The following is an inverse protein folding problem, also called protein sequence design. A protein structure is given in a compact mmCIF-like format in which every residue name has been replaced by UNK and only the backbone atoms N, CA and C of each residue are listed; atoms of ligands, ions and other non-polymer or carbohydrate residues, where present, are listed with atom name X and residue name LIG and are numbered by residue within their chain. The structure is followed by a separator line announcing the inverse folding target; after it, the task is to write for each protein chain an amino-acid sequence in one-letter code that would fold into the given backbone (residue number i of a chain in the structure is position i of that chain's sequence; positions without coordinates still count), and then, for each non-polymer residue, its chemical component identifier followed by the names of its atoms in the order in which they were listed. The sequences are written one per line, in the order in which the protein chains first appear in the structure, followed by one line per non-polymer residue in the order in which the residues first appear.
data_IF_054613381851
#
_entry.id   IF_054613381851
#
_cell.length_a   1.000
_cell.length_b   1.000
_cell.length_c   1.000
_cell.angle_alpha   90.00
_cell.angle_beta   90.00
_cell.angle_gamma   90.00
#
_symmetry.space_group_name_H-M   'P 1'
#
loop_
_entity.id
_entity.type
_entity.pdbx_description
1 polymer ?
#
# COMPACT_ATOMS: atom_id res chain seq x y z
N UNK A 1 2.53 4.06 -7.49
CA UNK A 1 2.91 5.78 -6.63
C UNK A 1 3.11 6.52 -7.08
N UNK A 2 3.75 6.65 -8.44
CA UNK A 2 3.67 8.18 -9.25
C UNK A 2 1.75 8.85 -9.42
N UNK A 3 1.09 8.01 -9.68
CA UNK A 3 -0.46 8.54 -9.70
C UNK A 3 -1.08 9.06 -8.61
N UNK A 4 -0.73 8.13 -7.38
CA UNK A 4 -1.12 8.48 -6.09
C UNK A 4 -0.50 9.81 -5.81
N UNK A 5 1.07 9.95 -6.01
CA UNK A 5 1.39 11.43 -6.03
C UNK A 5 1.04 12.76 -6.57
N UNK A 6 0.57 11.97 -7.34
CA UNK A 6 0.11 13.51 -8.13
C UNK A 6 -1.31 13.59 -8.00
N UNK A 7 -1.97 12.80 -7.72
CA UNK A 7 -3.15 12.87 -6.70
C UNK A 7 -3.60 14.10 -5.98
N UNK A 8 -2.56 13.85 -4.51
CA UNK A 8 -2.35 14.24 -3.77
C UNK A 8 -2.18 16.05 -4.06
N UNK A 9 -0.85 16.18 -4.89
CA UNK A 9 -0.48 17.38 -5.37
C UNK A 9 -1.69 18.32 -6.19
N UNK A 10 -2.94 17.47 -6.71
CA UNK A 10 -4.32 17.97 -7.39
C UNK A 10 -4.84 18.32 -6.28
N UNK A 11 -5.03 17.44 -5.16
CA UNK A 11 -5.97 17.39 -3.84
C UNK A 11 -5.50 18.94 -2.52
N UNK A 12 -4.00 19.47 -2.92
CA UNK A 12 -3.58 19.96 -2.22
C UNK A 12 -3.78 21.49 -3.13
N UNK A 13 -4.14 21.39 -4.41
CA UNK A 13 -4.10 22.15 -4.88
C UNK A 13 -5.45 23.09 -4.95
N UNK A 14 -6.39 21.57 -5.19
CA UNK A 14 -7.84 22.23 -5.01
C UNK A 14 -8.23 23.20 -3.60
N UNK A 15 -7.60 22.38 -2.59
CA UNK A 15 -7.95 22.71 -1.48
C UNK A 15 -7.38 24.60 -1.28
N UNK A 16 -6.53 24.52 -1.53
CA UNK A 16 -5.26 26.08 -1.39
C UNK A 16 -5.58 27.11 -2.42
N UNK A 17 -5.56 26.61 -3.68
CA UNK A 17 -5.02 27.85 -5.24
C UNK A 17 -6.41 27.98 -5.53
N UNK A 18 -7.05 26.33 -5.51
CA UNK A 18 -8.67 27.09 -6.95
C UNK A 18 -9.30 28.20 -6.24
N UNK A 19 -9.96 28.49 -7.72
CA UNK A 19 -10.68 29.70 -7.27
C UNK A 19 -12.09 29.42 -6.36
N UNK A 20 -12.46 28.00 -6.17
CA UNK A 20 -13.23 27.88 -5.27
C UNK A 20 -13.42 27.16 -4.01
N UNK A 21 -11.59 27.57 -3.36
CA UNK A 21 -11.31 26.82 -2.26
C UNK A 21 -12.09 26.97 -1.35
N UNK A 22 -12.48 27.70 -1.01
CA UNK A 22 -13.74 27.90 0.81
C UNK A 22 -14.58 26.69 -0.05
N UNK A 23 -14.96 25.77 0.00
CA UNK A 23 -15.88 24.82 -0.25
C UNK A 23 -14.81 23.42 -0.20
N UNK A 24 -13.32 23.34 -0.90
CA UNK A 24 -12.77 22.51 -0.42
C UNK A 24 -12.44 22.20 0.89
N UNK A 25 -11.77 23.37 1.17
CA UNK A 25 -11.51 23.94 2.49
C UNK A 25 -12.71 23.49 3.59
N UNK A 26 -13.55 24.11 3.39
CA UNK A 26 -15.36 23.39 4.11
C UNK A 26 -15.43 21.96 4.59
N UNK A 27 -15.47 21.11 3.42
CA UNK A 27 -15.76 19.80 3.21
C UNK A 27 -14.28 19.12 3.79
N UNK A 28 -13.25 19.29 3.88
CA UNK A 28 -12.19 19.26 4.05
C UNK A 28 -12.13 17.62 5.22
N UNK A 29 -12.96 17.87 5.99
CA UNK A 29 -12.32 16.38 6.94
C UNK A 29 -13.75 15.44 6.93
N UNK A 30 -14.55 16.23 6.06
CA UNK A 30 -16.00 14.99 5.84
C UNK A 30 -16.45 14.70 4.03
N UNK A 31 -17.03 13.13 4.31
CA UNK A 31 -17.44 13.18 2.91
C UNK A 31 -16.08 12.52 1.90
N UNK A 32 -16.59 13.01 0.69
CA UNK A 32 -15.68 12.65 -0.67
C UNK A 32 -14.67 13.30 -0.75
N UNK A 33 -14.13 14.36 0.07
CA UNK A 33 -13.26 14.94 -0.22
C UNK A 33 -11.99 14.66 1.25
N UNK A 34 -12.54 13.86 2.44
CA UNK A 34 -11.83 12.77 3.49
C UNK A 34 -11.67 12.21 2.92
N UNK A 35 -12.45 10.87 2.26
CA UNK A 35 -11.83 9.36 1.44
C UNK A 35 -10.77 9.67 0.25
N UNK A 36 -11.06 10.74 -0.70
CA UNK A 36 -10.24 10.71 -1.58
C UNK A 36 -8.79 11.20 -1.07
N UNK A 37 -8.31 11.69 0.22
CA UNK A 37 -7.51 12.18 0.74
C UNK A 37 -6.57 10.59 1.25
N UNK A 38 -7.60 9.68 1.94
CA UNK A 38 -7.45 8.50 2.48
C UNK A 38 -6.89 7.50 1.04
N UNK A 39 -7.11 7.75 0.22
CA UNK A 39 -6.72 6.84 -1.15
C UNK A 39 -5.45 7.66 -1.61
N UNK A 40 -5.20 8.72 -1.35
CA UNK A 40 -3.83 9.18 -2.07
C UNK A 40 -2.89 8.51 -0.75
N UNK A 41 -2.92 8.89 0.87
CA UNK A 41 -2.48 8.33 1.57
C UNK A 41 -1.60 7.17 1.69
N UNK A 42 -3.02 6.41 1.80
CA UNK A 42 -2.82 4.81 1.75
C UNK A 42 -2.24 4.34 0.20
N UNK A 43 -2.30 4.73 -0.79
CA UNK A 43 -1.80 4.34 -2.06
C UNK A 43 -0.39 4.92 -2.10
N UNK A 44 0.10 6.05 -1.40
CA UNK A 44 1.26 6.06 -1.27
C UNK A 44 2.02 5.20 -0.21
N UNK A 45 1.89 4.94 0.84
CA UNK A 45 2.47 3.81 1.63
C UNK A 45 1.81 2.61 1.25
N UNK A 46 1.23 2.36 0.53
CA UNK A 46 1.05 0.73 0.28
C UNK A 46 2.05 0.61 -1.48
N UNK A 47 2.69 1.72 -1.96
CA UNK A 47 3.36 1.79 -2.98
C UNK A 47 4.91 1.76 -2.29
N UNK A 48 5.22 2.50 -1.16
CA UNK A 48 6.09 2.54 -0.23
C UNK A 48 6.61 0.67 0.78
N UNK A 49 5.68 0.54 1.08
CA UNK A 49 5.32 -0.91 1.20
C UNK A 49 5.57 -2.05 0.57
N UNK A 50 5.02 -1.79 -0.97
CA UNK A 50 5.15 -3.09 -1.86
C UNK A 50 6.71 -2.93 -2.26
N UNK A 51 7.75 -1.72 -2.18
CA UNK A 51 8.85 -1.64 -2.48
C UNK A 51 9.79 -2.31 -1.50
N UNK A 52 9.29 -1.72 -0.53
CA UNK A 52 10.44 -2.29 0.95
C UNK A 52 10.49 -4.11 1.01
N UNK A 53 8.45 -4.45 1.07
CA UNK A 53 8.35 -5.97 1.02
C UNK A 53 9.25 -6.19 -0.53
N UNK A 54 9.07 -5.84 -1.70
CA UNK A 54 9.78 -6.32 -2.40
C UNK A 54 10.95 -6.36 -2.37
N UNK A 55 11.80 -5.66 -1.92
CA UNK A 55 13.34 -5.65 -1.78
C UNK A 55 13.55 -6.68 -0.73
N UNK A 56 13.36 -7.12 0.58
CA UNK A 56 13.39 -7.54 1.74
C UNK A 56 12.91 -9.16 1.06
N UNK A 57 12.15 -9.82 0.18
CA UNK A 57 11.82 -10.84 -0.34
C UNK A 57 12.92 -11.28 -1.38
N UNK A 58 13.39 -9.81 -2.15
CA UNK A 58 14.51 -10.46 -3.27
C UNK A 58 15.75 -10.98 -2.24
N UNK A 59 15.86 -10.54 -1.36
CA UNK A 59 17.18 -10.75 -0.17
C UNK A 59 17.44 -12.30 0.70
N UNK A 60 15.61 -12.55 0.52
CA UNK A 60 15.40 -14.12 1.34
C UNK A 60 15.63 -15.41 0.02
N UNK A 61 17.07 -15.54 -0.11
CA UNK A 61 16.90 -16.48 -0.88
C UNK A 61 17.48 -18.00 -0.34
N UNK A 62 17.09 -18.26 1.10
CA UNK A 62 16.97 -18.95 2.11
C UNK A 62 14.85 -19.43 2.02
N UNK A 63 14.05 -18.50 1.87
CA UNK A 63 12.70 -18.48 1.26
C UNK A 63 12.48 -19.57 -0.30
N UNK A 64 11.38 -20.14 0.15
CA UNK A 64 11.05 -20.86 -1.15
C UNK A 64 10.24 -20.09 -2.13
N UNK A 65 10.07 -19.84 -3.18
CA UNK A 65 10.30 -18.88 -4.27
C UNK A 65 8.45 -18.65 -4.23
N UNK A 66 7.79 -20.08 -3.52
CA UNK A 66 5.97 -19.83 -3.63
C UNK A 66 5.62 -19.33 -2.58
N UNK A 67 6.80 -19.37 -1.20
CA UNK A 67 6.33 -18.53 -0.32
C UNK A 67 6.40 -16.93 -0.33
N UNK A 68 7.71 -16.55 -1.48
CA UNK A 68 8.10 -15.12 -1.68
C UNK A 68 6.81 -14.86 -3.07
N UNK A 69 6.79 -16.08 -3.62
CA UNK A 69 5.32 -15.18 -4.47
C UNK A 69 4.29 -14.53 -3.99
N UNK A 70 3.68 -15.46 -2.94
CA UNK A 70 2.45 -15.50 -2.32
C UNK A 70 2.38 -13.94 -1.26
N UNK A 71 3.78 -13.58 -1.14
CA UNK A 71 3.62 -12.77 -0.35
C UNK A 71 3.75 -11.48 -1.22
N UNK A 72 4.31 -11.14 -2.06
CA UNK A 72 4.20 -10.39 -2.86
C UNK A 72 2.62 -10.50 -4.11
N UNK A 73 2.41 -11.64 -4.18
CA UNK A 73 0.67 -11.47 -4.78
C UNK A 73 -0.44 -10.64 -3.85
N UNK A 74 0.02 -11.10 -2.34
CA UNK A 74 -1.22 -10.29 -1.23
C UNK A 74 -0.60 -9.06 -1.41
N UNK A 75 1.14 -8.32 -1.28
CA UNK A 75 1.16 -6.60 -1.01
C UNK A 75 0.56 -6.15 -2.69
N UNK A 76 0.62 -7.24 -3.85
CA UNK A 76 0.08 -6.01 -4.79
C UNK A 76 -1.38 -6.20 -5.22
N UNK A 77 -2.30 -7.07 -4.34
CA UNK A 77 -3.25 -7.26 -4.14
C UNK A 77 -4.13 -6.04 -2.97
N UNK A 78 -3.15 -5.87 -2.24
CA UNK A 78 -3.44 -4.76 -0.93
C UNK A 78 -3.87 -3.06 -2.11
N UNK A 79 -2.73 -3.31 -2.95
CA UNK A 79 -3.58 -2.03 -3.60
C UNK A 79 -4.94 -1.55 -3.96
N UNK A 80 -5.59 -2.88 -3.94
CA UNK A 80 -7.34 -3.10 -4.87
C UNK A 80 -7.96 -1.80 -3.31
N UNK A 81 -7.56 -1.78 -1.81
CA UNK A 81 -8.03 -0.85 -1.15
C UNK A 81 -7.69 0.85 -1.45
N UNK A 82 -6.49 1.16 -1.90
CA UNK A 82 -6.73 2.72 -2.07
C UNK A 82 -7.24 3.18 -3.85
N UNK A 83 -7.11 2.09 -4.34
CA UNK A 83 -8.40 1.99 -5.62
C UNK A 83 -9.90 1.57 -5.49
N UNK A 84 -9.64 0.92 -4.39
CA UNK A 84 -11.48 0.91 -4.43
C UNK A 84 -11.81 2.30 -3.28
N UNK A 85 -11.36 2.57 -2.86
CA UNK A 85 -11.87 3.92 -2.30
C UNK A 85 -11.95 4.85 -3.43
N UNK A 86 -11.41 5.25 -4.60
CA UNK A 86 -11.64 6.07 -5.25
C UNK A 86 -12.58 5.16 -6.07
N UNK A 87 -12.73 4.51 -6.40
CA UNK A 87 -14.00 3.91 -7.26
C UNK A 87 -15.31 3.66 -6.18
N UNK A 88 -15.32 3.61 -5.30
CA UNK A 88 -16.44 4.40 -4.33
C UNK A 88 -16.88 5.51 -4.24
N UNK A 89 -15.91 6.41 -3.96
CA UNK A 89 -16.23 8.01 -4.18
C UNK A 89 -16.33 8.50 -5.29
N UNK A 90 -16.11 7.59 -7.02
CA UNK A 90 -16.59 8.18 -8.09
C UNK A 90 -16.93 7.46 -8.84
N UNK A 91 -17.62 6.30 -8.67
CA UNK A 91 -18.27 5.12 -9.29
C UNK A 91 -19.46 4.85 -8.41
N UNK A 92 -19.11 4.96 -7.25
CA UNK A 92 -19.95 3.71 -6.68
C UNK A 92 -19.81 2.81 -6.28
N UNK A 93 -18.62 2.55 -6.45
CA UNK A 93 -18.23 0.76 -5.92
C UNK A 93 -18.65 0.24 -4.64
N UNK A 94 -18.77 -1.20 -4.51
CA UNK A 94 -19.35 -1.47 -3.11
C UNK A 94 -17.92 -1.35 -2.47
N UNK A 95 -17.48 -1.51 -0.63
CA UNK A 95 -16.46 -0.72 -0.17
C UNK A 95 -15.85 -2.38 0.15
N UNK A 96 -16.58 -3.33 -0.58
CA UNK A 96 -15.66 -4.58 -0.10
C UNK A 96 -13.95 -4.96 -1.27
N UNK A 97 -13.97 -3.70 -1.90
CA UNK A 97 -13.04 -3.81 -3.09
C UNK A 97 -11.94 -3.31 -1.70
N UNK A 98 -12.30 -2.62 -0.76
CA UNK A 98 -11.51 -1.36 0.13
C UNK A 98 -11.31 -2.60 1.48
N UNK A 99 -12.00 -3.54 1.86
CA UNK A 99 -11.87 -4.74 2.73
C UNK A 99 -11.17 -5.49 2.60
N UNK A 100 -11.33 -5.88 1.08
CA UNK A 100 -10.08 -7.02 0.32
C UNK A 100 -9.05 -6.75 0.40
N UNK A 101 -8.18 -5.03 -0.29
CA UNK A 101 -7.30 -4.59 0.25
C UNK A 101 -6.86 -4.42 1.14
N UNK A 102 -7.63 -4.03 2.55
CA UNK A 102 -7.21 -3.69 3.63
C UNK A 102 -6.23 -4.89 4.01
N UNK A 103 -7.11 -6.16 4.32
CA UNK A 103 -6.69 -7.79 4.63
C UNK A 103 -5.68 -7.75 3.92
N UNK A 104 -5.41 -7.88 2.31
CA UNK A 104 -4.46 -8.45 1.75
C UNK A 104 -3.17 -7.98 2.07
N UNK A 105 -2.97 -6.20 2.31
CA UNK A 105 -2.01 -5.55 2.22
C UNK A 105 -1.49 -6.10 3.61
N UNK A 106 -2.50 -6.15 4.83
CA UNK A 106 -2.04 -6.91 6.00
C UNK A 106 -1.69 -8.10 6.44
N UNK A 107 -2.36 -9.40 5.25
CA UNK A 107 -1.75 -10.25 5.65
C UNK A 107 -0.27 -10.25 4.82
N UNK A 108 0.02 -9.94 4.01
CA UNK A 108 1.48 -9.13 3.09
C UNK A 108 2.47 -8.91 4.39
N UNK A 109 2.16 -7.83 4.77
CA UNK A 109 3.41 -7.65 5.87
C UNK A 109 3.26 -8.79 6.78
N UNK A 110 2.50 -9.14 7.33
CA UNK A 110 2.59 -10.07 8.79
C UNK A 110 3.57 -11.43 8.25
N UNK A 111 2.88 -11.57 6.53
CA UNK A 111 3.65 -13.16 6.24
C UNK A 111 5.21 -12.54 5.83
N UNK A 112 5.22 -11.72 5.10
CA UNK A 112 6.90 -11.11 4.76
C UNK A 112 7.36 -10.94 5.98
N UNK A 113 6.91 -10.22 6.90
CA UNK A 113 7.57 -10.46 8.21
C UNK A 113 8.21 -11.68 8.87
N UNK A 114 7.19 -12.72 8.82
CA UNK A 114 7.19 -13.69 9.65
C UNK A 114 8.49 -14.95 8.41
N UNK A 115 8.50 -14.55 6.84
CA UNK A 115 9.46 -15.07 6.35
C UNK A 115 10.78 -14.46 6.90
N UNK A 116 10.89 -13.23 6.89
CA UNK A 116 12.15 -12.18 7.48
C UNK A 116 12.52 -13.03 8.41
N UNK A 117 11.88 -13.12 9.27
CA UNK A 117 12.44 -14.00 10.65
C UNK A 117 12.82 -15.30 10.57
N UNK A 118 12.18 -15.69 10.06
CA UNK A 118 12.68 -17.31 9.68
C UNK A 118 13.87 -17.57 9.21
N UNK A 119 13.91 -17.00 7.83
CA UNK A 119 15.03 -16.53 6.70
C UNK A 119 16.50 -16.28 6.64
N UNK A 120 15.91 -15.03 7.05
CA UNK A 120 17.25 -13.86 7.89
C UNK A 120 18.46 -14.67 8.46
N UNK A 121 18.10 -15.09 9.94
CA UNK A 121 19.00 -16.18 10.76
C UNK A 121 19.40 -17.02 10.24
N UNK A 122 18.32 -17.65 9.25
CA UNK A 122 19.32 -18.97 8.50
C UNK A 122 20.31 -18.79 7.99
N UNK A 123 20.18 -17.55 6.95
CA UNK A 123 21.28 -17.60 5.98
C UNK A 123 22.29 -16.41 6.51
N UNK A 124 22.01 -16.17 7.79
CA UNK A 124 23.76 -15.68 8.48
C UNK A 124 24.79 -16.51 9.29
N UNK A 125 23.82 -17.57 9.42
CA UNK A 125 24.44 -19.03 10.05
C UNK A 125 24.90 -19.74 9.28
N UNK A 126 24.35 -20.22 7.90
CA UNK A 126 25.11 -20.57 6.82
C UNK A 126 26.23 -19.89 6.01
N UNK A 127 26.31 -18.55 5.88
CA UNK A 127 27.47 -18.12 5.79
C UNK A 127 28.73 -17.82 6.86
N UNK A 128 28.69 -17.97 8.08
CA UNK A 128 29.43 -17.83 8.99
C UNK A 128 29.94 -19.06 8.93
N UNK A 129 28.96 -19.88 8.52
CA UNK A 129 29.71 -21.39 8.66
C UNK A 129 30.87 -21.86 7.39
N UNK A 130 30.27 -20.79 6.53
CA UNK A 130 31.22 -21.11 5.31
C UNK A 130 32.98 -20.58 5.08
N UNK A 131 32.79 -19.83 6.27
CA UNK A 131 34.21 -18.82 6.07
C UNK A 131 35.54 -19.84 7.09
#
# INVERSE_FOLDING_TARGET
MGGFMLYGFLLIYLRDFAPDREAWVAGYSVGKHFEARLAHVHGNLFALLNLALGFVLARLGSASDQARSTAAALGLAGLLMPIGILGEVYLGLPPVLVLLGAVAMTASVVFSGVLALRHWGAQEAAQEADR
#
